data_IF_827861139753
#
_entry.id   IF_827861139753
#
_cell.length_a   1.000
_cell.length_b   1.000
_cell.length_c   1.000
_cell.angle_alpha   90.00
_cell.angle_beta   90.00
_cell.angle_gamma   90.00
#
_symmetry.space_group_name_H-M   'P 1'
#
loop_
_entity.id
_entity.type
_entity.pdbx_description
1 polymer ?
#
# COMPACT_ATOMS: atom_id res chain seq x y z
N UNK A 1 3.55 2.93 -29.85
CA UNK A 1 3.17 1.42 -29.27
C UNK A 1 2.51 1.50 -28.12
N UNK A 2 1.28 2.00 -27.65
CA UNK A 2 1.18 1.67 -26.06
C UNK A 2 0.49 0.52 -25.31
N UNK A 3 1.08 -0.64 -26.17
CA UNK A 3 0.88 -2.05 -25.56
C UNK A 3 1.14 -2.12 -24.24
N UNK A 4 2.35 -2.09 -23.76
CA UNK A 4 3.26 -2.16 -22.68
C UNK A 4 2.24 -1.19 -21.15
N UNK A 5 1.86 -0.11 -21.64
CA UNK A 5 1.72 0.68 -20.41
C UNK A 5 -0.03 0.30 -19.95
N UNK A 6 -0.82 -0.05 -21.47
CA UNK A 6 -2.01 -0.82 -21.20
C UNK A 6 -1.66 -2.22 -19.80
N UNK A 7 -0.55 -3.25 -20.19
CA UNK A 7 -0.62 -4.15 -19.72
C UNK A 7 -0.04 -4.05 -18.17
N UNK A 8 0.66 -3.14 -18.03
CA UNK A 8 1.08 -2.16 -16.61
C UNK A 8 -0.30 -1.64 -15.78
N UNK A 9 -1.20 -0.77 -16.53
CA UNK A 9 -2.31 -0.91 -15.90
C UNK A 9 -2.87 -1.92 -15.69
N UNK A 10 -3.65 -2.82 -16.30
CA UNK A 10 -4.26 -3.91 -15.94
C UNK A 10 -3.99 -4.56 -14.74
N UNK A 11 -2.04 -4.75 -14.95
CA UNK A 11 -1.68 -5.49 -13.96
C UNK A 11 -1.98 -4.76 -12.32
N UNK A 12 -1.69 -3.52 -12.53
CA UNK A 12 -2.31 -2.73 -11.51
C UNK A 12 -3.69 -2.70 -10.67
N UNK A 13 -4.75 -2.78 -11.83
CA UNK A 13 -5.97 -2.75 -11.37
C UNK A 13 -5.96 -4.23 -10.99
N UNK A 14 -5.39 -5.38 -11.41
CA UNK A 14 -5.93 -6.43 -10.98
C UNK A 14 -5.31 -6.70 -9.52
N UNK A 15 -4.26 -6.02 -9.31
CA UNK A 15 -3.40 -6.30 -8.17
C UNK A 15 -3.96 -5.59 -6.76
N UNK A 16 -5.04 -4.34 -7.23
CA UNK A 16 -5.42 -3.14 -6.68
C UNK A 16 -7.22 -4.27 -5.95
N UNK A 17 -7.45 -5.09 -6.95
CA UNK A 17 -8.67 -5.65 -7.11
C UNK A 17 -9.50 -4.50 -7.52
N UNK A 18 -9.76 -3.87 -9.13
CA UNK A 18 -10.42 -2.58 -9.38
C UNK A 18 -10.96 -3.09 -10.76
N UNK A 19 -10.61 -4.75 -11.28
CA UNK A 19 -10.94 -5.08 -12.24
C UNK A 19 -12.51 -5.79 -12.19
N UNK A 20 -13.70 -5.50 -13.02
CA UNK A 20 -14.75 -6.11 -13.38
C UNK A 20 -14.24 -7.99 -13.30
N UNK A 21 -15.02 -8.74 -13.12
CA UNK A 21 -15.31 -9.73 -12.53
C UNK A 21 -14.89 -10.57 -14.23
N UNK A 22 -15.02 -10.43 -15.39
CA UNK A 22 -15.04 -10.99 -16.34
C UNK A 22 -13.79 -10.72 -16.59
N UNK A 23 -12.97 -9.44 -16.99
CA UNK A 23 -11.98 -8.79 -16.91
C UNK A 23 -10.86 -9.70 -16.28
N UNK A 24 -11.25 -9.64 -14.96
CA UNK A 24 -10.65 -10.74 -14.41
C UNK A 24 -10.01 -11.77 -14.79
N UNK A 25 -10.96 -12.69 -14.97
CA UNK A 25 -11.19 -13.78 -15.37
C UNK A 25 -10.30 -13.96 -16.60
N UNK A 26 -9.98 -13.08 -18.18
CA UNK A 26 -9.69 -13.41 -19.07
C UNK A 26 -8.03 -12.92 -18.76
N UNK A 27 -7.98 -11.99 -17.95
CA UNK A 27 -6.54 -11.51 -16.97
C UNK A 27 -5.82 -12.75 -16.71
N UNK A 28 -6.47 -13.71 -15.84
CA UNK A 28 -6.09 -14.48 -15.47
C UNK A 28 -5.55 -15.69 -16.34
N UNK A 29 -6.26 -16.29 -17.18
CA UNK A 29 -6.02 -16.95 -18.15
C UNK A 29 -5.43 -16.45 -19.42
N UNK A 30 -4.86 -15.38 -19.36
CA UNK A 30 -3.96 -14.46 -20.23
C UNK A 30 -2.22 -14.49 -19.40
N UNK A 31 -2.44 -14.50 -17.99
CA UNK A 31 -1.63 -15.18 -17.39
C UNK A 31 -0.79 -16.60 -17.48
N UNK A 32 -2.20 -17.31 -17.42
CA UNK A 32 -1.70 -18.69 -17.75
C UNK A 32 -0.97 -19.34 -19.18
N UNK A 33 -1.19 -18.33 -20.06
CA UNK A 33 -0.79 -18.95 -21.23
C UNK A 33 0.31 -17.79 -21.86
N UNK A 34 0.99 -17.05 -21.09
CA UNK A 34 2.02 -15.86 -21.57
C UNK A 34 2.66 -15.85 -20.01
N UNK A 35 3.86 -16.65 -20.37
CA UNK A 35 4.91 -16.63 -19.03
C UNK A 35 5.53 -15.30 -18.22
N UNK A 36 5.55 -14.33 -19.68
CA UNK A 36 6.33 -13.36 -19.71
C UNK A 36 5.42 -12.22 -18.62
N UNK A 37 4.26 -12.25 -19.09
CA UNK A 37 3.62 -11.41 -18.47
C UNK A 37 3.37 -12.07 -17.22
N UNK A 38 3.01 -13.06 -16.41
CA UNK A 38 2.90 -13.68 -15.20
C UNK A 38 4.47 -12.96 -14.43
N UNK A 39 5.47 -12.88 -14.97
CA UNK A 39 6.72 -12.61 -14.68
C UNK A 39 6.91 -11.21 -14.30
N UNK A 40 5.84 -10.37 -14.70
CA UNK A 40 5.81 -9.14 -14.46
C UNK A 40 5.19 -8.69 -14.13
N UNK A 41 3.48 -9.21 -13.26
CA UNK A 41 2.63 -9.22 -12.19
C UNK A 41 3.28 -9.69 -11.20
N UNK A 42 4.24 -10.36 -11.53
CA UNK A 42 5.09 -11.27 -9.78
C UNK A 42 5.70 -10.47 -9.47
N UNK A 43 6.63 -9.17 -10.41
CA UNK A 43 7.28 -8.42 -10.16
C UNK A 43 6.92 -7.34 -9.73
N UNK A 44 6.04 -7.03 -10.41
CA UNK A 44 4.88 -5.66 -9.84
C UNK A 44 4.45 -5.45 -8.59
N UNK A 45 4.10 -6.86 -7.96
CA UNK A 45 3.29 -7.05 -6.81
C UNK A 45 4.77 -7.18 -6.11
N UNK A 46 5.38 -7.54 -6.58
CA UNK A 46 6.64 -7.93 -5.24
C UNK A 46 7.09 -6.24 -4.87
N UNK A 47 7.60 -5.35 -6.09
CA UNK A 47 7.90 -4.21 -5.99
C UNK A 47 6.64 -3.08 -5.35
N UNK A 48 5.64 -3.47 -5.21
CA UNK A 48 4.24 -3.09 -4.60
C UNK A 48 4.12 -3.08 -3.08
N UNK A 49 4.83 -4.44 -2.43
CA UNK A 49 4.73 -4.98 -1.28
C UNK A 49 5.81 -4.11 -0.88
N UNK A 50 7.09 -4.30 -1.03
CA UNK A 50 8.09 -3.57 -0.81
C UNK A 50 7.95 -2.14 -0.21
N UNK A 51 7.01 -1.41 -1.03
CA UNK A 51 7.07 0.08 -1.09
C UNK A 51 5.90 0.26 0.08
N UNK A 52 5.45 -1.05 0.42
CA UNK A 52 3.68 -0.77 1.19
C UNK A 52 4.71 -0.98 2.28
N UNK A 53 5.55 -1.97 2.90
CA UNK A 53 6.23 -2.45 4.01
C UNK A 53 7.36 -1.28 4.67
N UNK A 54 7.67 -0.22 3.68
CA UNK A 54 8.74 0.54 3.84
C UNK A 54 7.87 1.88 3.84
N UNK A 55 6.80 2.02 3.69
CA UNK A 55 5.88 3.45 3.88
C UNK A 55 5.22 2.99 5.66
N UNK A 56 5.16 2.04 5.77
CA UNK A 56 4.50 1.35 6.73
C UNK A 56 5.38 2.07 8.51
N UNK A 57 7.26 1.37 7.95
CA UNK A 57 7.76 1.56 9.00
C UNK A 57 8.36 2.95 9.16
N UNK A 58 7.98 3.89 8.46
CA UNK A 58 8.03 5.24 7.76
C UNK A 58 7.22 6.35 8.95
N UNK A 59 5.66 5.79 8.16
CA UNK A 59 4.79 5.75 8.68
C UNK A 59 5.04 5.70 10.53
N UNK A 60 5.62 4.63 10.89
CA UNK A 60 5.36 4.07 12.13
C UNK A 60 6.15 5.10 13.08
N UNK A 61 7.32 5.46 12.64
CA UNK A 61 8.14 6.59 12.66
C UNK A 61 7.88 7.70 12.75
N UNK A 62 6.81 8.41 12.18
CA UNK A 62 6.17 9.51 12.05
C UNK A 62 5.71 9.86 13.23
N UNK A 63 4.65 8.69 13.16
CA UNK A 63 3.60 8.89 15.00
C UNK A 63 4.11 8.33 16.18
N UNK A 64 5.59 7.40 16.26
CA UNK A 64 6.39 7.79 17.20
C UNK A 64 6.77 9.47 17.57
N UNK A 65 7.36 9.75 16.42
CA UNK A 65 7.60 11.12 16.89
C UNK A 65 6.89 11.94 17.36
N UNK A 66 5.53 11.79 16.51
CA UNK A 66 4.18 12.88 16.95
C UNK A 66 4.21 12.43 18.74
N UNK A 67 3.83 11.26 19.17
CA UNK A 67 3.76 10.54 20.34
C UNK A 67 4.93 11.31 21.50
N UNK A 68 6.05 11.12 20.90
CA UNK A 68 6.94 11.35 22.08
C UNK A 68 7.07 13.13 22.20
N UNK A 69 6.66 13.92 20.84
CA UNK A 69 6.54 15.06 21.03
C UNK A 69 5.63 15.76 22.11
N UNK A 70 3.95 15.21 21.75
CA UNK A 70 2.87 15.33 22.37
C UNK A 70 2.58 14.42 23.74
N UNK A 71 2.95 13.47 24.35
CA UNK A 71 2.89 12.79 25.38
C UNK A 71 4.60 12.57 26.75
N UNK A 72 5.20 12.84 25.84
CA UNK A 72 6.14 12.71 26.71
C UNK A 72 7.10 13.59 26.45
N UNK A 73 7.05 15.10 26.62
CA UNK A 73 7.73 16.59 26.45
C UNK A 73 7.02 17.09 27.68
N UNK A 74 7.64 17.66 29.15
CA UNK A 74 6.72 18.47 29.90
C UNK A 74 6.52 19.59 29.54
N UNK A 75 6.47 20.18 28.03
CA UNK A 75 5.91 21.31 27.42
C UNK A 75 3.95 20.93 26.93
N UNK A 76 4.12 19.76 26.91
CA UNK A 76 2.63 19.30 26.55
C UNK A 76 1.81 18.49 27.19
N UNK A 77 2.15 18.63 28.38
CA UNK A 77 1.35 17.84 28.94
C UNK A 77 -0.25 18.06 29.29
N UNK A 78 -0.39 19.11 29.77
CA UNK A 78 -2.02 19.40 29.60
C UNK A 78 -2.72 18.64 28.18
N UNK A 79 -2.00 18.97 27.28
CA UNK A 79 -3.09 18.62 26.35
C UNK A 79 -3.04 17.38 25.62
N UNK A 80 -1.75 16.02 26.50
CA UNK A 80 -1.49 14.80 26.75
C UNK A 80 -2.90 14.08 27.84
N UNK A 81 -2.95 14.97 28.63
CA UNK A 81 -4.35 14.76 29.62
C UNK A 81 -5.64 15.15 29.37
N UNK A 82 -5.76 15.60 28.84
CA UNK A 82 -7.06 16.29 28.28
C UNK A 82 -7.45 15.14 26.76
N UNK A 83 -6.20 14.70 26.17
CA UNK A 83 -6.86 13.70 25.08
C UNK A 83 -6.90 12.16 25.61
N UNK A 84 -6.36 11.67 26.64
CA UNK A 84 -6.55 10.77 27.95
C UNK A 84 -8.22 10.12 28.74
N UNK A 85 -8.23 12.13 28.83
CA UNK A 85 -9.85 11.84 29.43
C UNK A 85 -10.85 11.64 28.57
N UNK A 86 -10.81 11.37 27.56
CA UNK A 86 -11.71 11.10 26.33
C UNK A 86 -11.83 9.41 26.23
N UNK A 87 -11.10 8.44 27.20
CA UNK A 87 -10.73 7.27 26.91
C UNK A 87 -11.05 6.78 28.20
N UNK A 88 -11.52 7.26 28.90
CA UNK A 88 -11.43 6.75 30.24
C UNK A 88 -13.58 6.85 30.72
#
# INVERSE_FOLDING_TARGET
MRTSLNNIKLAEDYLNKQLPTGDKLLFEARMLLDHDMLTNVKAQRHAVELVKQYSREQLRTEIEAVHQTLFNNKQHRTFAQRVLSFFR
#
